data_IF_833621862144
#
_entry.id   IF_833621862144
#
_cell.length_a   1.000
_cell.length_b   1.000
_cell.length_c   1.000
_cell.angle_alpha   90.00
_cell.angle_beta   90.00
_cell.angle_gamma   90.00
#
_symmetry.space_group_name_H-M   'P 1'
#
loop_
_entity.id
_entity.type
_entity.pdbx_description
1 polymer ?
#
# COMPACT_ATOMS: atom_id res chain seq x y z
N UNK A 1 -8.07 10.23 0.73
CA UNK A 1 -7.92 9.86 2.21
C UNK A 1 -9.21 10.64 2.72
N UNK A 2 -9.79 10.15 4.15
CA UNK A 2 -10.24 11.25 4.90
C UNK A 2 -9.73 12.46 5.02
N UNK A 3 -8.42 12.65 5.74
CA UNK A 3 -7.62 13.37 5.56
C UNK A 3 -7.43 14.69 4.97
N UNK A 4 -7.33 14.13 3.58
CA UNK A 4 -6.92 14.83 2.43
C UNK A 4 -8.28 15.75 2.06
N UNK A 5 -9.50 15.14 1.85
CA UNK A 5 -10.71 15.63 2.12
C UNK A 5 -10.98 16.65 2.74
N UNK A 6 -11.13 16.54 3.73
CA UNK A 6 -11.87 17.25 5.14
C UNK A 6 -10.62 17.59 5.83
N UNK A 7 -9.53 18.72 5.42
CA UNK A 7 -8.02 19.27 6.05
C UNK A 7 -9.05 19.87 7.16
N UNK A 8 -9.86 20.72 7.17
CA UNK A 8 -10.37 21.89 8.12
C UNK A 8 -10.91 21.15 9.48
N UNK A 9 -11.12 19.86 9.39
CA UNK A 9 -12.01 19.41 10.19
C UNK A 9 -10.54 18.33 11.54
N UNK A 10 -9.31 18.36 10.84
CA UNK A 10 -8.25 17.90 11.27
C UNK A 10 -7.66 19.13 11.94
N UNK A 11 -7.87 20.65 11.83
CA UNK A 11 -7.30 21.47 12.61
C UNK A 11 -8.08 21.51 14.28
N UNK A 12 -6.63 21.78 15.32
CA UNK A 12 -7.16 21.92 16.68
C UNK A 12 -8.00 20.57 17.28
N UNK A 13 -7.76 19.63 16.59
CA UNK A 13 -8.08 18.07 17.02
C UNK A 13 -7.77 18.23 18.56
N UNK A 14 -9.09 17.87 19.34
CA UNK A 14 -8.88 17.76 20.63
C UNK A 14 -8.31 16.13 21.16
N UNK A 15 -8.88 15.35 20.23
CA UNK A 15 -8.60 13.36 20.34
C UNK A 15 -6.81 13.40 19.87
N UNK A 16 -6.58 12.41 19.90
CA UNK A 16 -5.41 11.49 18.41
C UNK A 16 -6.09 10.56 17.45
N UNK A 17 -5.49 11.25 16.70
CA UNK A 17 -5.84 10.56 15.46
C UNK A 17 -4.92 9.78 14.51
N UNK A 18 -5.12 8.18 14.39
CA UNK A 18 -3.70 7.79 13.77
C UNK A 18 -4.92 6.83 12.61
N UNK A 19 -4.28 7.98 11.42
CA UNK A 19 -5.04 7.40 9.78
C UNK A 19 -3.95 6.17 9.08
N UNK A 20 -4.94 6.34 7.84
CA UNK A 20 -3.99 5.40 6.71
C UNK A 20 -2.99 3.72 7.45
N UNK A 21 -3.62 3.65 8.29
CA UNK A 21 -2.90 2.15 9.27
C UNK A 21 -3.40 0.60 8.56
N UNK A 22 -3.38 0.95 7.00
CA UNK A 22 -3.45 -0.29 6.67
C UNK A 22 -1.65 -0.99 6.20
N UNK A 23 -2.13 -2.11 4.57
CA UNK A 23 -1.25 -2.50 4.35
C UNK A 23 -0.25 -1.60 3.94
N UNK A 24 -0.77 -0.75 2.72
CA UNK A 24 -0.71 0.39 1.85
C UNK A 24 -1.57 1.40 1.24
N UNK A 25 -2.05 3.01 2.30
CA UNK A 25 -1.05 3.11 2.98
C UNK A 25 -0.76 2.18 4.16
N UNK A 26 0.45 2.51 5.38
CA UNK A 26 0.49 1.49 6.49
C UNK A 26 1.54 1.00 6.78
N UNK A 27 1.73 -0.56 6.68
CA UNK A 27 3.11 -1.22 6.91
C UNK A 27 3.57 -0.51 5.73
N UNK A 28 3.82 -0.43 4.64
CA UNK A 28 5.06 0.75 3.81
C UNK A 28 4.88 2.24 4.53
N UNK A 29 4.32 2.42 4.61
CA UNK A 29 5.33 3.68 5.76
C UNK A 29 5.80 3.69 6.85
N UNK A 30 5.70 2.57 7.06
CA UNK A 30 6.04 2.35 8.38
C UNK A 30 7.35 2.08 8.43
N UNK A 31 7.95 0.87 7.13
CA UNK A 31 8.94 0.34 6.56
C UNK A 31 9.81 1.43 5.83
N UNK A 32 9.21 1.81 5.19
CA UNK A 32 9.89 3.42 4.54
C UNK A 32 10.93 3.98 5.69
N UNK A 33 9.62 4.89 6.81
CA UNK A 33 10.04 5.53 8.23
C UNK A 33 11.29 4.93 9.10
N UNK A 34 11.54 3.47 8.91
CA UNK A 34 12.29 2.84 9.54
C UNK A 34 13.65 2.97 8.95
N UNK A 35 13.66 3.06 7.32
CA UNK A 35 14.86 3.10 6.23
C UNK A 35 14.95 4.65 6.60
N UNK A 36 14.65 5.41 6.66
CA UNK A 36 14.93 6.52 6.71
C UNK A 36 15.75 7.21 8.19
N UNK A 37 15.20 6.06 9.33
CA UNK A 37 15.78 6.24 10.78
C UNK A 37 16.83 5.81 10.65
N UNK A 38 17.12 4.67 10.11
CA UNK A 38 19.01 4.07 9.69
C UNK A 38 19.71 4.45 9.65
N UNK A 39 18.89 5.07 7.88
CA UNK A 39 19.97 6.12 6.59
C UNK A 39 20.44 7.23 6.83
N UNK A 40 19.46 7.94 7.20
CA UNK A 40 19.29 9.30 7.47
C UNK A 40 18.69 9.90 6.44
N UNK A 41 19.28 9.52 5.10
CA UNK A 41 18.47 10.19 3.60
C UNK A 41 17.55 9.25 3.31
N UNK A 42 17.03 9.39 1.85
CA UNK A 42 16.29 8.69 0.98
C UNK A 42 16.51 9.22 -0.38
N UNK A 43 17.38 8.37 -1.32
CA UNK A 43 17.47 8.54 -2.72
C UNK A 43 16.43 8.35 -3.32
N UNK A 44 16.13 6.81 -3.44
CA UNK A 44 14.70 6.34 -4.12
C UNK A 44 13.58 5.49 -3.15
N UNK A 45 12.55 5.63 -3.12
CA UNK A 45 11.71 4.67 -2.33
C UNK A 45 10.92 4.32 -3.88
N UNK A 46 10.77 2.72 -4.13
CA UNK A 46 9.76 2.10 -4.30
C UNK A 46 9.11 1.14 -3.93
N UNK A 47 7.21 1.46 -3.83
CA UNK A 47 6.05 0.51 -3.06
C UNK A 47 5.59 0.18 -4.17
N UNK A 48 5.77 -1.30 -4.14
CA UNK A 48 4.72 -1.73 -5.25
C UNK A 48 3.92 -2.93 -4.69
N UNK A 49 1.93 -2.47 -4.65
CA UNK A 49 1.70 -3.62 -4.09
C UNK A 49 0.17 -3.88 -5.19
N UNK A 50 -0.32 -5.33 -4.61
CA UNK A 50 -1.97 -5.81 -5.12
C UNK A 50 -2.14 -6.66 -4.71
N UNK A 51 -3.30 -6.92 -4.46
CA UNK A 51 -4.21 -8.25 -4.65
C UNK A 51 -5.11 -8.82 -5.41
N UNK A 52 -4.24 -9.79 -6.00
CA UNK A 52 -4.66 -10.50 -7.44
C UNK A 52 -5.02 -11.69 -6.84
N UNK A 53 -6.21 -12.69 -8.05
CA UNK A 53 -6.34 -14.19 -7.87
C UNK A 53 -4.88 -14.76 -7.93
N UNK A 54 -4.76 -16.05 -7.52
CA UNK A 54 -3.74 -16.66 -7.35
C UNK A 54 -2.94 -17.45 -9.03
N UNK A 55 -4.02 -17.19 -9.90
CA UNK A 55 -3.77 -17.84 -11.40
C UNK A 55 -5.16 -16.51 -12.05
N UNK A 56 -4.37 -16.14 -13.16
CA UNK A 56 -4.94 -15.36 -14.21
C UNK A 56 -5.93 -16.07 -15.10
N UNK A 57 -6.48 -15.23 -15.32
CA UNK A 57 -7.88 -15.88 -16.87
C UNK A 57 -8.51 -14.90 -17.82
N UNK A 58 -9.08 -15.56 -18.40
CA UNK A 58 -8.81 -15.22 -19.93
C UNK A 58 -9.95 -13.76 -19.98
N UNK A 59 -10.89 -13.36 -18.85
CA UNK A 59 -11.23 -12.50 -18.67
C UNK A 59 -10.57 -10.93 -18.09
N UNK A 60 -10.52 -10.95 -16.78
CA UNK A 60 -10.01 -9.53 -16.02
C UNK A 60 -8.43 -10.00 -15.88
N UNK A 61 -8.24 -11.36 -15.34
CA UNK A 61 -7.05 -11.69 -14.13
C UNK A 61 -7.30 -10.31 -12.90
N UNK A 62 -8.28 -10.28 -12.87
CA UNK A 62 -8.73 -9.59 -11.67
C UNK A 62 -10.16 -9.21 -10.66
N UNK A 63 -9.95 -9.37 -9.51
CA UNK A 63 -10.94 -9.20 -8.73
C UNK A 63 -10.82 -8.12 -7.55
N UNK A 64 -11.69 -7.39 -7.04
CA UNK A 64 -11.62 -6.24 -6.21
C UNK A 64 -11.24 -6.73 -5.16
N UNK A 65 -10.37 -7.02 -4.13
CA UNK A 65 -9.85 -7.45 -2.76
C UNK A 65 -10.41 -5.88 -1.54
N UNK A 66 -10.67 -5.38 -2.41
CA UNK A 66 -12.04 -3.97 -1.45
C UNK A 66 -12.91 -3.40 -2.55
N UNK A 67 -12.86 -1.90 -2.13
CA UNK A 67 -14.34 -1.29 -2.97
C UNK A 67 -13.63 -0.63 -4.25
N UNK A 68 -14.22 -1.59 -5.07
CA UNK A 68 -13.84 -1.43 -7.27
C UNK A 68 -13.87 0.37 -7.24
N UNK A 69 -15.15 0.53 -6.90
CA UNK A 69 -14.81 1.90 -7.05
C UNK A 69 -13.72 2.82 -6.71
N UNK A 70 -13.17 2.47 -5.27
CA UNK A 70 -11.25 3.02 -5.09
C UNK A 70 -11.01 2.60 -6.03
N UNK A 71 -10.72 1.38 -6.88
CA UNK A 71 -9.86 0.92 -7.52
C UNK A 71 -9.93 1.59 -8.88
N UNK A 72 -11.38 1.87 -9.52
CA UNK A 72 -11.41 3.16 -11.11
C UNK A 72 -11.34 4.24 -10.69
N UNK A 73 -11.02 5.07 -8.94
CA UNK A 73 -10.63 6.26 -9.14
C UNK A 73 -8.92 5.85 -8.86
N UNK A 74 -8.07 4.95 -8.70
CA UNK A 74 -6.59 4.51 -9.14
C UNK A 74 -6.61 4.60 -10.07
N UNK A 75 -7.21 3.98 -10.47
CA UNK A 75 -6.70 4.05 -12.22
C UNK A 75 -6.96 5.35 -13.33
N UNK A 76 -7.89 6.46 -12.04
CA UNK A 76 -8.35 7.84 -13.08
C UNK A 76 -7.45 8.85 -12.87
N UNK A 77 -7.47 8.93 -11.57
CA UNK A 77 -6.61 10.22 -10.63
C UNK A 77 -5.44 10.72 -10.90
N UNK A 78 -4.65 11.66 -11.33
CA UNK A 78 -3.36 11.57 -11.55
C UNK A 78 -2.98 10.96 -10.27
N UNK A 79 -1.32 10.40 -10.63
CA UNK A 79 -0.65 10.15 -9.22
C UNK A 79 0.37 10.96 -8.57
N UNK A 80 0.48 10.96 -7.49
CA UNK A 80 1.32 12.37 -7.01
C UNK A 80 2.62 10.97 -6.42
N UNK A 81 3.97 11.93 -6.88
CA UNK A 81 5.10 11.40 -7.07
C UNK A 81 6.50 12.25 -6.93
N UNK A 82 7.35 11.81 -5.76
CA UNK A 82 8.80 12.67 -5.75
C UNK A 82 9.59 12.19 -6.68
N UNK A 83 9.65 13.47 -7.73
CA UNK A 83 10.58 13.41 -8.37
C UNK A 83 11.83 14.55 -8.05
N UNK A 84 13.45 14.55 -8.00
CA UNK A 84 14.19 15.02 -8.15
C UNK A 84 14.13 15.93 -6.74
N UNK A 85 13.04 15.10 -5.25
CA UNK A 85 12.60 16.14 -4.39
C UNK A 85 11.62 16.86 -4.28
N UNK A 86 10.74 17.22 -5.26
CA UNK A 86 9.95 17.82 -5.61
C UNK A 86 8.57 16.44 -5.73
N UNK A 87 7.65 17.64 -5.23
CA UNK A 87 6.09 16.38 -5.77
C UNK A 87 5.65 16.99 -6.83
N UNK A 88 5.31 16.05 -8.18
CA UNK A 88 4.90 16.16 -8.88
C UNK A 88 3.87 15.03 -9.46
N UNK A 89 2.49 15.59 -9.97
CA UNK A 89 1.22 14.68 -10.72
C UNK A 89 1.89 14.61 -12.19
N UNK A 90 1.96 12.89 -12.27
CA UNK A 90 1.71 12.49 -13.15
C UNK A 90 0.40 11.68 -14.21
N UNK A 91 -0.14 11.47 -15.15
CA UNK A 91 -1.01 11.01 -15.60
C UNK A 91 -1.04 9.11 -14.70
N UNK A 92 -2.60 8.93 -14.29
CA UNK A 92 -2.54 7.23 -13.49
C UNK A 92 -1.87 6.30 -14.80
N UNK A 93 -1.55 5.39 -14.20
CA UNK A 93 -0.95 3.94 -15.06
C UNK A 93 0.26 4.67 -15.80
N UNK A 94 0.79 5.05 -15.96
CA UNK A 94 1.95 5.50 -16.27
C UNK A 94 2.82 4.54 -15.64
N UNK A 95 4.17 4.49 -16.91
CA UNK A 95 5.37 3.69 -15.73
C UNK A 95 5.20 2.00 -15.44
N UNK A 96 4.38 1.75 -16.55
CA UNK A 96 3.86 0.41 -16.80
C UNK A 96 4.93 -0.20 -17.52
N UNK A 97 5.56 -1.44 -16.36
CA UNK A 97 6.31 -2.19 -16.57
C UNK A 97 6.79 -3.70 -15.80
N UNK A 98 6.99 -4.53 -16.56
CA UNK A 98 7.10 -5.81 -15.89
C UNK A 98 7.84 -5.75 -14.56
N UNK A 99 7.92 -6.85 -13.67
CA UNK A 99 8.27 -7.38 -11.99
C UNK A 99 8.41 -9.22 -12.28
N UNK A 100 8.89 -9.35 -11.07
CA UNK A 100 8.89 -10.31 -10.69
C UNK A 100 8.20 -10.71 -9.51
N UNK A 101 7.09 -11.44 -8.86
CA UNK A 101 6.22 -11.20 -7.45
C UNK A 101 6.59 -12.45 -7.36
N UNK A 102 7.85 -12.77 -6.53
CA UNK A 102 7.59 -14.42 -6.07
C UNK A 102 8.16 -15.22 -6.93
N UNK A 103 8.17 -15.31 -8.32
CA UNK A 103 8.50 -16.10 -9.46
C UNK A 103 6.95 -15.93 -10.31
N UNK A 104 6.11 -15.17 -10.22
CA UNK A 104 5.08 -14.48 -10.69
C UNK A 104 5.31 -13.51 -11.69
N UNK A 105 5.44 -13.53 -12.99
CA UNK A 105 5.48 -12.36 -14.03
C UNK A 105 3.95 -11.02 -14.00
N UNK A 106 4.54 -10.26 -13.13
CA UNK A 106 3.31 -9.35 -13.10
C UNK A 106 3.41 -7.47 -13.76
N UNK A 107 2.81 -6.79 -13.75
CA UNK A 107 3.03 -5.33 -14.08
C UNK A 107 2.88 -4.76 -13.29
N UNK A 108 3.37 -3.44 -13.06
CA UNK A 108 3.19 -2.45 -12.10
C UNK A 108 3.38 -1.69 -12.74
N UNK A 109 2.47 -0.34 -11.99
CA UNK A 109 2.49 1.14 -13.01
C UNK A 109 1.33 1.99 -11.78
N UNK A 110 2.26 3.10 -12.13
CA UNK A 110 2.38 4.35 -11.38
C UNK A 110 0.90 4.51 -10.76
N UNK A 111 0.30 4.38 -9.53
CA UNK A 111 -0.50 5.22 -8.92
C UNK A 111 -0.58 6.16 -7.32
N UNK A 112 -1.87 6.88 -6.98
CA UNK A 112 -2.07 8.22 -6.09
C UNK A 112 -2.34 7.03 -4.56
N UNK A 113 -0.65 6.55 -4.13
CA UNK A 113 -0.82 5.91 -3.25
C UNK A 113 -0.13 6.70 -1.81
N UNK A 114 0.98 7.17 -2.34
CA UNK A 114 2.23 7.84 -1.25
C UNK A 114 1.20 8.08 -0.21
N UNK A 115 -0.01 9.30 -0.08
CA UNK A 115 -0.34 9.76 0.74
C UNK A 115 0.56 10.95 1.62
N UNK A 116 0.96 10.44 3.13
CA UNK A 116 1.62 11.45 3.83
C UNK A 116 2.92 11.16 3.71
N UNK A 117 3.77 10.30 2.79
CA UNK A 117 4.75 9.95 2.65
C UNK A 117 5.37 10.92 1.63
N UNK A 118 4.84 11.67 0.98
CA UNK A 118 5.15 13.13 0.49
C UNK A 118 5.81 14.06 0.61
N UNK A 119 5.25 14.13 2.10
CA UNK A 119 6.08 15.12 3.14
C UNK A 119 7.14 14.29 3.96
N UNK A 120 7.77 13.35 3.30
CA UNK A 120 9.11 13.04 3.55
C UNK A 120 10.38 12.91 2.50
N UNK A 121 11.42 13.11 3.40
CA UNK A 121 12.73 14.31 2.16
C UNK A 121 13.52 12.75 1.52
N UNK A 122 12.66 12.80 0.44
CA UNK A 122 13.28 11.90 -0.78
C UNK A 122 13.78 12.68 -2.23
N UNK A 123 14.92 11.72 -3.15
CA UNK A 123 15.15 12.34 -4.40
C UNK A 123 14.01 12.11 -5.46
N UNK A 124 13.41 10.62 -4.58
CA UNK A 124 12.72 9.83 -6.16
C UNK A 124 11.79 9.07 -5.10
N UNK A 125 10.85 9.24 -5.13
CA UNK A 125 9.16 8.50 -4.22
C UNK A 125 8.13 7.80 -5.28
N UNK A 126 7.56 6.80 -5.34
CA UNK A 126 6.25 6.76 -6.42
C UNK A 126 5.52 4.94 -5.34
N UNK A 127 4.17 5.12 -5.94
CA UNK A 127 3.87 3.77 -5.57
C UNK A 127 3.47 3.61 -6.89
N UNK A 128 3.28 1.98 -7.01
CA UNK A 128 2.97 1.40 -8.12
C UNK A 128 1.34 0.33 -7.61
N UNK A 129 0.46 0.11 -8.64
CA UNK A 129 -0.36 -1.14 -8.37
C UNK A 129 -0.09 -2.06 -9.18
N UNK A 130 0.08 -3.15 -8.76
CA UNK A 130 0.64 -4.55 -9.38
C UNK A 130 -0.79 -5.53 -9.87
N UNK A 131 -0.48 -5.81 -10.70
CA UNK A 131 -1.81 -6.69 -11.67
C UNK A 131 -1.07 -7.69 -12.29
N UNK A 132 -1.82 -9.04 -12.77
CA UNK A 132 -1.67 -10.03 -13.67
C UNK A 132 -1.29 -8.51 -15.01
N UNK A 133 -0.40 -9.77 -16.10
CA UNK A 133 -0.10 -8.72 -17.80
C UNK A 133 -1.34 -8.73 -18.60
N UNK A 134 -1.31 -7.46 -19.03
CA UNK A 134 -2.63 -7.17 -19.83
C UNK A 134 -4.29 -6.39 -19.24
N UNK A 135 -4.13 -6.95 -18.26
CA UNK A 135 -5.09 -6.12 -17.47
C UNK A 135 -5.12 -4.82 -17.25
N UNK A 136 -4.53 -3.78 -17.31
CA UNK A 136 -4.29 -2.46 -18.12
C UNK A 136 -4.52 -1.94 -19.02
N UNK A 137 -4.34 -2.82 -19.89
CA UNK A 137 -4.07 -2.53 -21.68
C UNK A 137 -5.79 -3.16 -21.62
N UNK A 138 -6.45 -3.87 -21.26
CA UNK A 138 -7.71 -4.26 -20.94
C UNK A 138 -8.61 -3.23 -20.58
N UNK A 139 -8.24 -3.35 -19.32
CA UNK A 139 -9.01 -1.88 -19.09
C UNK A 139 -9.01 -0.39 -19.82
N UNK A 140 -7.64 -0.04 -20.27
CA UNK A 140 -7.95 0.86 -21.81
C UNK A 140 -8.57 0.38 -22.73
N UNK A 141 -8.97 -0.17 -23.35
CA UNK A 141 -9.54 -0.69 -24.75
C UNK A 141 -10.87 -0.86 -24.11
N UNK A 142 -11.40 -1.00 -22.42
CA UNK A 142 -12.69 -1.61 -22.75
C UNK A 142 -13.81 -0.52 -22.54
N UNK A 143 -14.86 -0.32 -22.74
CA UNK A 143 -15.74 0.89 -23.21
C UNK A 143 -16.95 0.59 -21.92
N UNK A 144 -17.20 -0.60 -20.76
CA UNK A 144 -17.46 -0.85 -19.82
C UNK A 144 -17.68 0.77 -19.33
N UNK A 145 -18.44 1.16 -18.25
CA UNK A 145 -19.02 1.94 -17.44
C UNK A 145 -18.26 1.55 -15.81
N UNK A 146 -18.31 2.41 -15.02
CA UNK A 146 -17.94 1.81 -13.72
C UNK A 146 -18.74 1.12 -13.01
N UNK A 147 -19.97 1.52 -13.46
CA UNK A 147 -21.13 -0.03 -12.57
C UNK A 147 -20.84 -1.29 -13.25
N UNK A 148 -20.14 -1.16 -14.66
CA UNK A 148 -19.89 -2.79 -15.22
C UNK A 148 -18.87 -3.46 -14.44
N UNK A 149 -17.85 -2.18 -14.90
CA UNK A 149 -16.53 -2.60 -14.26
C UNK A 149 -16.62 -3.07 -12.58
N UNK A 150 -17.38 -2.67 -11.98
CA UNK A 150 -17.69 -2.97 -10.28
C UNK A 150 -18.26 -4.25 -10.50
N UNK A 151 -19.29 -4.46 -11.62
CA UNK A 151 -19.72 -6.32 -11.41
C UNK A 151 -18.26 -7.08 -12.02
N UNK A 152 -18.19 -6.75 -13.42
CA UNK A 152 -16.46 -7.36 -13.32
C UNK A 152 -15.61 -7.63 -12.38
N UNK A 153 -15.31 -6.69 -11.29
CA UNK A 153 -14.31 -6.81 -10.52
C UNK A 153 -14.65 -7.37 -8.98
N UNK A 154 -16.29 -8.04 -9.20
CA UNK A 154 -16.19 -8.61 -7.98
C UNK A 154 -16.12 -9.61 -7.59
N UNK A 155 -15.57 -9.26 -5.98
CA UNK A 155 -14.66 -10.50 -5.50
C UNK A 155 -15.64 -11.35 -5.31
N UNK A 156 -15.02 -12.53 -5.55
CA UNK A 156 -15.23 -14.17 -5.52
C UNK A 156 -14.29 -15.30 -4.39
N UNK A 157 -15.33 -15.20 -3.13
CA UNK A 157 -14.63 -15.63 -2.10
C UNK A 157 -14.09 -17.28 -1.95
N UNK A 158 -14.76 -17.71 -3.20
CA UNK A 158 -14.29 -18.97 -3.71
C UNK A 158 -12.71 -18.98 -4.52
N UNK A 159 -12.69 -17.78 -5.34
CA UNK A 159 -11.53 -17.66 -6.08
C UNK A 159 -10.38 -17.70 -5.08
N UNK A 160 -9.11 -18.28 -4.76
CA UNK A 160 -7.84 -18.54 -4.23
C UNK A 160 -7.45 -17.17 -4.85
N UNK A 161 -6.15 -15.87 -3.88
CA UNK A 161 -6.58 -14.65 -3.96
C UNK A 161 -5.11 -15.02 -2.86
N UNK A 162 -4.39 -13.82 -3.76
CA UNK A 162 -2.94 -13.10 -2.78
C UNK A 162 -3.15 -12.36 -2.61
N UNK A 163 -2.01 -11.26 -1.49
CA UNK A 163 -1.59 -10.08 -1.59
C UNK A 163 -0.43 -9.73 -1.56
N UNK A 164 0.39 -9.18 -2.45
CA UNK A 164 1.87 -8.97 -2.38
C UNK A 164 2.47 -7.38 -2.57
N UNK A 165 3.47 -7.15 -1.54
CA UNK A 165 4.13 -5.84 -1.56
C UNK A 165 5.41 -5.84 -1.60
N UNK A 166 6.35 -4.83 -2.41
CA UNK A 166 7.50 -4.59 -1.98
C UNK A 166 7.27 -3.44 -1.84
N UNK A 167 8.30 -3.07 -0.53
CA UNK A 167 9.39 -1.72 -0.18
C UNK A 167 10.44 -1.90 -0.45
N UNK A 168 11.06 -0.92 -1.56
CA UNK A 168 12.37 -0.63 -1.73
C UNK A 168 12.68 0.90 -1.47
N UNK A 169 13.85 0.63 -0.91
CA UNK A 169 14.34 2.15 -0.34
C UNK A 169 16.01 1.89 -0.58
N UNK A 170 16.68 3.12 -0.94
CA UNK A 170 18.12 3.23 -0.92
C UNK A 170 18.57 4.53 -0.96
N UNK A 171 19.60 4.65 -0.35
CA UNK A 171 20.37 5.95 -0.25
C UNK A 171 21.92 5.84 -0.04
N UNK A 172 22.46 6.16 -0.94
CA UNK A 172 23.83 6.34 -1.48
C UNK A 172 24.49 4.89 -2.67
N UNK A 173 24.81 4.29 -1.16
CA UNK A 173 25.30 2.64 -1.60
C UNK A 173 24.49 1.38 -0.66
N UNK A 174 23.93 2.22 0.39
CA UNK A 174 23.32 1.20 0.84
C UNK A 174 21.50 1.15 0.11
N UNK A 175 20.85 -0.17 0.43
CA UNK A 175 19.75 -0.32 -0.04
C UNK A 175 18.68 -1.50 0.68
N UNK A 176 17.95 -1.97 0.91
CA UNK A 176 16.70 -2.44 2.00
C UNK A 176 15.45 -2.76 0.61
N UNK A 177 15.22 -4.06 1.01
CA UNK A 177 13.90 -4.24 0.18
C UNK A 177 13.34 -5.27 1.01
N UNK A 178 12.01 -4.52 1.70
CA UNK A 178 11.02 -6.00 1.96
C UNK A 178 9.88 -6.25 0.94
N UNK A 179 9.72 -7.62 1.18
CA UNK A 179 8.26 -8.49 0.45
C UNK A 179 7.86 -9.06 1.78
N UNK A 180 6.59 -8.40 1.25
CA UNK A 180 4.89 -8.96 2.15
C UNK A 180 4.14 -9.91 1.19
N UNK A 181 3.79 -10.80 1.81
CA UNK A 181 2.81 -11.67 0.54
C UNK A 181 2.01 -11.94 1.74
N UNK A 182 0.71 -13.08 1.59
CA UNK A 182 -0.25 -13.41 2.11
C UNK A 182 -0.95 -14.13 1.35
N UNK A 183 -1.59 -14.97 1.42
CA UNK A 183 -2.23 -16.07 0.38
C UNK A 183 -4.06 -15.75 1.31
N UNK A 184 -4.42 -15.38 2.54
CA UNK A 184 -5.48 -15.41 2.99
C UNK A 184 -5.28 -16.79 3.78
N UNK A 185 -6.39 -16.75 4.42
CA UNK A 185 -6.76 -17.81 5.71
C UNK A 185 -7.73 -18.18 6.18
N UNK A 186 -8.57 -18.92 6.70
CA UNK A 186 -9.68 -19.57 7.52
C UNK A 186 -11.02 -18.44 6.51
N UNK A 187 -11.24 -18.40 5.63
CA UNK A 187 -12.17 -17.64 4.78
C UNK A 187 -11.66 -16.07 4.80
N UNK A 188 -10.90 -15.68 5.52
CA UNK A 188 -10.58 -14.00 4.90
C UNK A 188 -9.82 -14.25 3.59
N UNK A 189 -9.93 -12.72 2.85
CA UNK A 189 -9.07 -12.95 2.08
C UNK A 189 -7.53 -11.67 2.66
N UNK A 190 -6.47 -11.82 1.85
CA UNK A 190 -5.56 -11.84 2.10
C UNK A 190 -5.23 -10.28 2.52
N UNK A 191 -5.42 -9.58 1.88
CA UNK A 191 -6.19 -7.87 1.58
C UNK A 191 -6.28 -7.44 2.78
N UNK A 192 -7.85 -8.25 3.49
CA UNK A 192 -8.54 -7.99 4.50
C UNK A 192 -8.03 -8.39 5.29
N UNK A 193 -7.15 -9.90 5.71
CA UNK A 193 -6.27 -9.94 6.90
C UNK A 193 -4.83 -9.21 7.16
N UNK A 194 -4.01 -8.42 6.13
CA UNK A 194 -2.99 -8.06 6.14
C UNK A 194 -3.06 -6.53 6.56
N UNK A 195 -4.45 -6.01 5.96
CA UNK A 195 -4.66 -4.80 6.49
C UNK A 195 -5.60 -4.31 7.97
N UNK A 196 -6.05 -5.47 8.20
CA UNK A 196 -6.76 -5.73 9.92
C UNK A 196 -5.75 -5.91 10.60
N UNK A 197 -4.91 -6.48 10.40
CA UNK A 197 -3.70 -7.42 11.14
C UNK A 197 -2.79 -5.84 11.76
N UNK A 198 -2.42 -5.03 10.56
CA UNK A 198 -1.79 -3.87 10.85
C UNK A 198 -2.32 -2.87 11.73
N UNK A 199 -3.83 -2.65 11.50
CA UNK A 199 -4.58 -1.54 12.31
C UNK A 199 -5.04 -2.25 13.61
N UNK A 200 -5.46 -3.69 13.70
CA UNK A 200 -5.28 -4.30 15.11
C UNK A 200 -3.78 -4.25 15.71
N UNK A 201 -2.93 -4.29 15.61
CA UNK A 201 -1.66 -4.02 16.37
C UNK A 201 -1.76 -2.63 16.76
N UNK A 202 -1.75 -1.88 15.63
CA UNK A 202 -1.19 0.05 16.18
C UNK A 202 -2.53 0.32 17.59
N UNK A 203 -4.00 -0.49 17.35
CA UNK A 203 -4.75 -0.49 18.40
C UNK A 203 -4.23 -0.70 19.65
N UNK A 204 -4.02 -1.51 19.45
CA UNK A 204 -3.67 -2.97 21.14
C UNK A 204 -2.10 -1.59 21.45
N UNK A 205 -1.50 -1.61 20.64
CA UNK A 205 -0.35 -0.68 20.88
C UNK A 205 -0.27 0.19 21.47
N UNK A 206 -1.35 1.13 21.41
CA UNK A 206 -1.96 2.30 21.58
C UNK A 206 -2.96 2.44 22.89
N UNK A 207 -3.67 0.69 23.06
CA UNK A 207 -4.13 0.78 24.28
C UNK A 207 -3.49 0.56 25.17
N UNK A 208 -2.24 -0.34 24.93
CA UNK A 208 -0.88 -0.55 26.45
C UNK A 208 -0.36 0.85 26.61
N UNK A 209 0.27 1.56 25.53
CA UNK A 209 0.74 2.92 25.84
C UNK A 209 -0.21 4.16 25.67
N UNK A 210 -1.02 4.58 26.07
CA UNK A 210 -1.81 5.58 25.85
C UNK A 210 -1.11 7.05 25.63
N UNK A 211 0.08 7.27 26.17
CA UNK A 211 0.72 8.18 26.16
C UNK A 211 1.91 8.25 25.54
N UNK A 212 1.74 7.23 24.31
CA UNK A 212 2.43 7.13 22.82
C UNK A 212 2.39 8.47 21.82
N UNK A 213 1.22 8.85 22.28
CA UNK A 213 0.43 10.21 21.19
C UNK A 213 -0.32 11.08 22.20
N UNK A 214 0.30 12.79 22.07
CA UNK A 214 -0.43 13.42 22.02
C UNK A 214 -2.04 13.72 21.56
N UNK A 215 -2.45 14.78 21.61
CA UNK A 215 -3.78 15.02 21.08
C UNK A 215 -3.16 15.67 19.24
N UNK A 216 -3.76 15.55 18.16
CA UNK A 216 -3.03 15.51 17.28
C UNK A 216 -3.83 14.47 16.34
N UNK A 217 -2.94 15.08 14.86
CA UNK A 217 -3.41 13.65 13.73
C UNK A 217 -2.02 12.91 13.59
N UNK A 218 -2.04 11.33 13.41
CA UNK A 218 -0.90 11.00 12.96
C UNK A 218 -0.93 9.87 11.60
N UNK A 219 0.44 10.01 11.42
CA UNK A 219 0.39 8.72 10.17
C UNK A 219 0.75 7.54 10.50
N UNK A 220 1.08 6.55 9.83
CA UNK A 220 1.72 5.30 10.25
C UNK A 220 3.38 5.64 10.26
N UNK A 221 4.22 6.64 9.55
CA UNK A 221 5.26 6.47 9.94
C UNK A 221 5.46 7.85 11.03
N UNK A 222 4.57 8.27 11.77
CA UNK A 222 4.91 8.90 12.97
C UNK A 222 5.22 7.27 14.38
N UNK A 223 5.02 6.76 14.06
CA UNK A 223 5.04 5.41 14.72
C UNK A 223 6.56 4.73 15.46
N UNK A 224 6.63 4.61 16.90
CA UNK A 224 7.72 4.33 17.63
C UNK A 224 8.39 2.54 17.06
N UNK A 225 9.81 2.42 16.67
CA UNK A 225 10.14 1.79 15.97
C UNK A 225 9.74 0.11 16.81
N UNK A 226 9.40 0.23 17.92
CA UNK A 226 9.18 -0.65 18.45
C UNK A 226 7.41 -1.52 18.66
N UNK A 227 6.80 0.03 18.23
CA UNK A 227 5.20 -0.60 17.65
C UNK A 227 5.57 -1.28 16.35
N UNK A 228 6.72 -1.06 15.21
CA UNK A 228 5.98 -0.93 13.72
C UNK A 228 7.01 -2.77 14.29
N UNK A 229 7.97 -2.73 14.65
CA UNK A 229 8.69 -4.13 15.01
C UNK A 229 7.49 -5.33 15.60
N UNK A 230 6.68 -4.40 16.47
CA UNK A 230 5.52 -5.80 16.67
C UNK A 230 4.75 -6.06 15.66
N UNK A 231 4.74 -5.17 15.11
CA UNK A 231 3.47 -5.42 13.31
C UNK A 231 4.12 -6.39 12.85
N UNK A 232 5.25 -6.11 12.94
CA UNK A 232 6.04 -6.99 11.71
C UNK A 232 5.93 -8.89 12.12
N UNK A 233 5.91 -8.65 14.02
CA UNK A 233 6.05 -9.64 14.54
C UNK A 233 4.94 -10.61 14.76
N UNK A 234 3.70 -9.96 14.86
CA UNK A 234 2.33 -10.18 14.66
C UNK A 234 2.00 -10.79 13.35
N UNK A 235 2.24 -10.07 12.37
CA UNK A 235 1.97 -10.80 11.31
C UNK A 235 3.03 -12.10 10.94
N UNK A 236 3.84 -12.34 11.28
CA UNK A 236 4.71 -13.20 11.14
C UNK A 236 4.15 -14.47 11.71
N UNK A 237 3.37 -14.22 13.12
CA UNK A 237 2.56 -14.97 13.76
C UNK A 237 1.89 -15.67 13.44
N UNK A 238 0.94 -14.89 12.56
CA UNK A 238 -0.04 -15.18 12.03
C UNK A 238 -0.17 -15.72 10.56
N UNK A 239 1.21 -16.11 10.23
CA UNK A 239 1.44 -16.79 8.77
C UNK A 239 1.32 -15.76 7.63
N UNK A 240 1.56 -14.50 7.56
CA UNK A 240 2.17 -13.49 6.60
C UNK A 240 3.83 -13.65 6.58
N UNK A 241 3.74 -13.42 5.58
CA UNK A 241 5.07 -13.57 4.79
C UNK A 241 6.12 -12.50 5.21
N UNK A 242 6.95 -11.80 5.78
CA UNK A 242 7.66 -10.72 5.28
C UNK A 242 9.23 -11.30 5.32
N UNK A 243 9.96 -10.65 4.15
CA UNK A 243 11.17 -11.12 4.08
C UNK A 243 12.37 -9.68 3.91
N UNK A 244 13.24 -9.71 4.61
CA UNK A 244 14.05 -8.61 4.32
C UNK A 244 15.20 -9.04 3.09
N UNK A 245 15.38 -8.23 2.57
CA UNK A 245 16.50 -8.79 1.52
C UNK A 245 17.64 -7.96 1.29
#
# INVERSE_FOLDING_TARGET
SFSESTPDLLEDVSSTILWDVGIAPGLSNMLVATALREFGSLDEVSIKVGGNPQQPDEEWSYMAPFSPHDVIAEYTRPARVIQQGEEVEVPAMTDLHSINANGRGMEAFLTDGLRSLLAMPAQKMGEYTVRWPGHIQRYQNSNLSPDELVDAWALDPLRSEFTWMEVSVSSGDENRTWIVEDLGKDGDSSMARTTGLVTACCVIAWIDRPEMFGSGVYAPEDLPDDVIQLVIEVMHAEGVSIELR
#
